data_IF_506984197799
#
_entry.id   IF_506984197799
#
_cell.length_a   1.000
_cell.length_b   1.000
_cell.length_c   1.000
_cell.angle_alpha   90.00
_cell.angle_beta   90.00
_cell.angle_gamma   90.00
#
_symmetry.space_group_name_H-M   'P 1'
#
loop_
_entity.id
_entity.type
_entity.pdbx_description
1 polymer ?
#
# COMPACT_ATOMS: atom_id res chain seq x y z
N UNK A 1 -30.09 -5.89 -15.78
CA UNK A 1 -30.10 -4.11 -14.61
C UNK A 1 -29.03 -4.53 -13.58
N UNK A 2 -27.59 -3.88 -13.94
CA UNK A 2 -26.80 -3.79 -13.14
C UNK A 2 -26.70 -3.10 -11.92
N UNK A 3 -27.04 -3.45 -10.67
CA UNK A 3 -27.33 -2.53 -9.59
C UNK A 3 -25.84 -2.18 -8.78
N UNK A 4 -25.41 -0.90 -9.76
CA UNK A 4 -24.32 -0.39 -8.98
C UNK A 4 -24.45 0.28 -7.33
N UNK A 5 -24.44 -1.00 -6.55
CA UNK A 5 -24.46 -0.40 -5.38
C UNK A 5 -23.44 0.75 -4.53
N UNK A 6 -24.10 1.66 -4.68
CA UNK A 6 -23.37 3.06 -4.59
C UNK A 6 -23.41 2.37 -3.05
N UNK A 7 -22.02 2.19 -2.32
CA UNK A 7 -21.39 2.70 -1.17
C UNK A 7 -22.40 3.74 -0.21
N UNK A 8 -23.14 3.47 0.28
CA UNK A 8 -23.55 4.93 1.28
C UNK A 8 -22.31 5.58 2.40
N UNK A 9 -22.44 6.92 1.95
CA UNK A 9 -21.66 7.51 2.79
C UNK A 9 -20.92 6.72 4.20
N UNK A 10 -21.66 6.23 5.16
CA UNK A 10 -21.26 5.99 6.58
C UNK A 10 -20.50 4.39 6.18
N UNK A 11 -21.01 3.56 5.24
CA UNK A 11 -20.02 2.60 4.51
C UNK A 11 -18.80 2.35 4.14
N UNK A 12 -18.19 4.03 3.57
CA UNK A 12 -17.51 4.59 3.11
C UNK A 12 -16.25 4.84 3.99
N UNK A 13 -16.64 5.76 5.14
CA UNK A 13 -16.35 6.13 6.18
C UNK A 13 -16.12 4.97 7.23
N UNK A 14 -16.72 3.69 7.66
CA UNK A 14 -16.29 2.86 8.37
C UNK A 14 -14.86 1.82 7.40
N UNK A 15 -15.04 1.89 6.14
CA UNK A 15 -13.98 1.40 5.24
C UNK A 15 -12.55 1.74 5.13
N UNK A 16 -12.91 3.14 5.75
CA UNK A 16 -11.70 3.80 6.25
C UNK A 16 -10.83 3.85 7.12
N UNK A 17 -12.04 4.10 8.36
CA UNK A 17 -11.53 3.76 9.65
C UNK A 17 -10.75 2.85 9.71
N UNK A 18 -11.46 1.56 9.09
CA UNK A 18 -10.54 0.00 8.97
C UNK A 18 -9.50 0.54 8.67
N UNK A 19 -9.20 1.21 7.54
CA UNK A 19 -7.78 1.16 6.62
C UNK A 19 -7.04 1.80 7.69
N UNK A 20 -7.28 2.61 8.47
CA UNK A 20 -6.17 3.74 9.22
C UNK A 20 -6.18 2.59 10.59
N UNK A 21 -6.59 1.69 10.73
CA UNK A 21 -6.41 0.56 12.12
C UNK A 21 -5.43 -0.56 11.56
N UNK A 22 -5.80 -1.06 10.10
CA UNK A 22 -4.97 -1.76 9.54
C UNK A 22 -3.63 -1.19 9.28
N UNK A 23 -3.29 -0.32 8.54
CA UNK A 23 -2.16 0.51 8.37
C UNK A 23 -1.25 0.96 9.88
N UNK A 24 -1.82 1.21 10.90
CA UNK A 24 -1.18 1.56 12.09
C UNK A 24 -0.53 -0.39 12.73
N UNK A 25 -1.34 -1.38 12.65
CA UNK A 25 -1.00 -2.94 12.84
C UNK A 25 0.21 -2.95 11.88
N UNK A 26 0.11 -2.48 10.50
CA UNK A 26 1.40 -2.71 9.68
C UNK A 26 2.60 -1.76 10.21
N UNK A 27 2.45 -0.97 10.81
CA UNK A 27 3.71 0.05 10.92
C UNK A 27 4.14 -0.72 12.45
N UNK A 28 3.34 -0.62 13.56
CA UNK A 28 3.70 -1.89 14.53
C UNK A 28 4.53 -2.80 14.46
N UNK A 29 4.41 -3.64 13.20
CA UNK A 29 4.76 -5.24 12.42
C UNK A 29 6.05 -4.56 12.42
N UNK A 30 6.23 -3.04 11.48
CA UNK A 30 7.88 -3.47 11.15
C UNK A 30 8.69 -2.59 11.79
N UNK A 31 8.25 -2.66 13.33
CA UNK A 31 9.40 -1.95 14.14
C UNK A 31 9.95 -0.89 13.19
N UNK A 32 11.22 -0.83 13.87
CA UNK A 32 12.42 0.69 13.38
C UNK A 32 13.54 -0.38 12.44
N UNK A 33 13.63 0.41 11.18
CA UNK A 33 14.19 0.06 10.12
C UNK A 33 14.97 1.48 9.78
N UNK A 34 16.77 1.16 9.69
CA UNK A 34 17.20 1.71 9.20
C UNK A 34 17.89 1.89 7.64
N UNK A 35 18.22 3.06 7.02
CA UNK A 35 18.32 2.96 5.62
C UNK A 35 19.71 2.43 5.32
N UNK A 36 20.41 2.65 6.04
CA UNK A 36 21.83 2.28 6.04
C UNK A 36 22.51 0.68 6.47
N UNK A 37 21.82 0.10 7.08
CA UNK A 37 22.05 -1.62 7.69
C UNK A 37 21.32 -2.45 7.03
N UNK A 38 21.69 -3.92 6.89
CA UNK A 38 20.59 -4.69 6.82
C UNK A 38 19.87 -4.62 7.91
N UNK A 39 18.65 -4.80 7.03
CA UNK A 39 17.26 -4.95 7.94
C UNK A 39 16.90 -6.26 8.40
N UNK A 40 16.84 -7.07 9.48
CA UNK A 40 15.79 -8.25 9.45
C UNK A 40 14.49 -8.54 8.80
N UNK A 41 14.68 -9.97 7.74
CA UNK A 41 13.69 -9.97 7.55
C UNK A 41 12.49 -10.62 7.98
N UNK A 42 11.14 -10.21 7.94
CA UNK A 42 10.20 -10.75 8.68
C UNK A 42 9.87 -12.29 8.55
N UNK A 43 9.52 -12.87 9.83
CA UNK A 43 9.36 -14.25 9.67
C UNK A 43 8.19 -14.24 8.93
N UNK A 44 8.07 -15.99 8.47
CA UNK A 44 6.50 -16.17 6.99
C UNK A 44 5.29 -16.14 7.59
N UNK A 45 5.45 -16.08 9.10
CA UNK A 45 3.67 -15.36 9.39
C UNK A 45 3.51 -14.23 9.56
N UNK A 46 4.26 -13.51 10.12
CA UNK A 46 4.22 -11.93 10.19
C UNK A 46 4.45 -11.11 8.67
N UNK A 47 5.20 -11.99 7.72
CA UNK A 47 5.12 -11.51 6.46
C UNK A 47 3.37 -11.74 5.72
N UNK A 48 2.91 -12.88 5.87
CA UNK A 48 1.53 -13.31 5.54
C UNK A 48 0.77 -12.28 5.75
N UNK A 49 0.73 -11.77 7.47
CA UNK A 49 -0.31 -11.02 8.00
C UNK A 49 0.01 -9.53 7.41
N UNK A 50 1.43 -8.88 6.74
CA UNK A 50 1.24 -7.65 6.74
C UNK A 50 0.57 -7.56 5.12
N UNK A 51 0.92 -8.15 4.09
CA UNK A 51 0.53 -8.99 3.18
C UNK A 51 -1.11 -8.71 2.90
N UNK A 52 -1.87 -9.39 3.87
CA UNK A 52 -3.26 -9.41 3.62
C UNK A 52 -4.00 -8.32 4.01
N UNK A 53 -3.11 -7.34 5.03
CA UNK A 53 -3.62 -5.92 5.65
C UNK A 53 -2.96 -5.07 4.47
N UNK A 54 -2.26 -4.88 3.55
CA UNK A 54 -1.88 -4.46 2.92
C UNK A 54 -2.91 -4.06 1.52
N UNK A 55 -3.05 -5.25 0.97
CA UNK A 55 -4.24 -5.85 -0.13
C UNK A 55 -5.59 -5.58 0.36
N UNK A 56 -5.98 -5.50 1.72
CA UNK A 56 -7.46 -5.21 2.47
C UNK A 56 -7.57 -3.43 2.41
N UNK A 57 -6.24 -2.74 2.51
CA UNK A 57 -6.48 -1.43 2.75
C UNK A 57 -6.55 -1.37 1.23
N UNK A 58 -6.42 -2.05 0.22
CA UNK A 58 -6.28 -1.46 -1.61
C UNK A 58 -7.90 -1.52 -1.97
N UNK A 59 -8.35 -2.65 -1.41
CA UNK A 59 -9.65 -3.20 -1.69
C UNK A 59 -10.69 -1.84 -1.45
N UNK A 60 -10.62 -1.46 -0.50
CA UNK A 60 -11.23 -0.50 0.65
C UNK A 60 -10.96 0.97 -0.26
N UNK A 61 -10.41 1.06 -0.85
CA UNK A 61 -9.94 2.37 -2.00
C UNK A 61 -10.85 2.48 -3.03
N UNK A 62 -11.19 1.52 -3.39
CA UNK A 62 -11.93 1.49 -5.19
C UNK A 62 -13.06 2.24 -5.31
N UNK A 63 -13.60 2.39 -4.02
CA UNK A 63 -15.29 3.05 -4.22
C UNK A 63 -15.59 4.20 -4.51
N UNK A 64 -14.09 5.25 -4.62
CA UNK A 64 -14.72 6.82 -5.03
C UNK A 64 -14.47 7.46 -6.42
N UNK A 65 -15.14 8.15 -6.93
CA UNK A 65 -14.70 8.94 -8.46
C UNK A 65 -13.12 9.71 -7.80
N UNK A 66 -12.35 9.48 -9.04
CA UNK A 66 -10.69 10.11 -9.31
C UNK A 66 -10.30 11.76 -8.26
N UNK A 67 -9.81 11.12 -7.05
CA UNK A 67 -9.13 11.89 -5.98
C UNK A 67 -7.47 11.91 -6.75
N UNK A 68 -7.00 12.91 -6.01
CA UNK A 68 -5.31 12.23 -5.79
C UNK A 68 -5.25 11.28 -4.96
N UNK A 69 -5.79 11.52 -3.99
CA UNK A 69 -5.08 10.71 -2.35
C UNK A 69 -5.76 8.99 -2.92
N UNK A 70 -6.67 8.71 -3.82
CA UNK A 70 -6.93 7.37 -4.19
C UNK A 70 -6.11 6.52 -5.04
N UNK A 71 -5.72 7.77 -5.98
CA UNK A 71 -4.93 7.41 -6.72
C UNK A 71 -3.24 6.98 -6.01
N UNK A 72 -2.86 7.37 -5.40
CA UNK A 72 -1.72 7.47 -4.29
C UNK A 72 -1.81 6.60 -3.65
N UNK A 73 -2.70 6.18 -2.91
CA UNK A 73 -3.52 4.78 -1.91
C UNK A 73 -3.08 3.80 -2.75
N UNK A 74 -3.86 3.75 -4.30
CA UNK A 74 -3.46 2.12 -4.79
C UNK A 74 -2.39 2.13 -4.99
N UNK A 75 -1.70 3.58 -5.90
CA UNK A 75 -0.10 3.05 -5.92
C UNK A 75 0.88 2.71 -5.59
N UNK A 76 0.90 3.05 -4.05
CA UNK A 76 1.66 2.91 -3.16
C UNK A 76 1.06 1.92 -2.60
N UNK A 77 -0.22 1.24 -2.42
CA UNK A 77 -0.83 -0.01 -1.67
C UNK A 77 -0.14 -1.25 -2.62
N UNK A 78 0.16 -1.06 -4.05
CA UNK A 78 0.39 -2.16 -5.10
C UNK A 78 1.95 -2.12 -4.83
N UNK A 79 2.99 -0.66 -4.84
CA UNK A 79 3.99 -0.77 -4.67
C UNK A 79 5.06 -1.67 -3.49
N UNK A 80 4.03 -1.30 -2.04
CA UNK A 80 4.33 -2.45 -1.19
C UNK A 80 4.00 -3.73 -1.07
N UNK A 81 2.94 -4.13 -1.85
CA UNK A 81 2.57 -5.45 -2.00
C UNK A 81 3.47 -6.12 -2.75
N UNK A 82 3.73 -5.41 -4.20
CA UNK A 82 5.03 -6.17 -4.79
C UNK A 82 6.42 -6.19 -3.90
N UNK A 83 7.15 -4.84 -3.59
CA UNK A 83 8.08 -4.77 -2.55
C UNK A 83 8.31 -5.98 -1.33
N UNK A 84 7.16 -5.89 -0.92
CA UNK A 84 7.19 -6.85 0.33
C UNK A 84 7.20 -8.49 0.23
N UNK A 85 7.96 -9.00 -0.78
CA UNK A 85 8.24 -10.12 -1.24
C UNK A 85 9.79 -10.76 -0.80
N UNK A 86 9.38 -11.73 0.01
CA UNK A 86 10.57 -12.49 0.27
C UNK A 86 11.67 -12.38 -0.63
N UNK A 87 11.97 -12.72 -1.80
CA UNK A 87 12.82 -13.06 -2.44
C UNK A 87 13.52 -11.44 -3.24
N UNK A 88 12.74 -10.63 -3.25
CA UNK A 88 13.06 -9.09 -3.57
C UNK A 88 13.60 -8.71 -2.73
N UNK A 89 13.02 -8.29 -1.50
CA UNK A 89 13.83 -8.19 -0.26
C UNK A 89 15.01 -9.08 -0.10
N UNK A 90 15.14 -10.18 0.11
CA UNK A 90 16.54 -10.75 0.51
C UNK A 90 17.60 -10.57 -1.06
N UNK A 91 17.13 -10.22 -2.20
CA UNK A 91 17.84 -9.91 -3.43
C UNK A 91 18.39 -8.68 -3.26
N UNK A 92 17.93 -7.48 -3.11
CA UNK A 92 17.67 -6.76 -2.63
C UNK A 92 18.79 -5.90 -1.66
N UNK A 93 19.12 -6.85 -0.54
CA UNK A 93 19.33 -6.57 0.82
C UNK A 93 20.20 -5.21 1.21
N UNK A 94 21.36 -5.45 0.47
CA UNK A 94 22.10 -4.88 -0.08
C UNK A 94 22.76 -3.31 -0.66
N UNK A 95 21.09 -2.74 -1.28
CA UNK A 95 20.87 -1.59 -1.65
C UNK A 95 20.95 -0.26 -0.79
N UNK A 96 20.96 0.76 -1.54
CA UNK A 96 20.20 2.24 0.02
C UNK A 96 19.51 2.53 -1.06
N UNK A 97 18.54 3.07 -1.00
CA UNK A 97 18.00 2.77 0.09
C UNK A 97 17.64 1.09 0.54
N UNK A 98 17.91 0.88 1.91
CA UNK A 98 17.05 -0.71 1.80
C UNK A 98 16.17 -1.08 1.06
N UNK A 99 15.34 -1.70 0.95
CA UNK A 99 14.26 -1.96 0.11
C UNK A 99 13.11 -1.87 1.04
N UNK A 100 13.43 -2.97 2.91
CA UNK A 100 12.55 -2.73 3.43
C UNK A 100 12.53 -1.63 3.96
N UNK A 101 13.34 -0.80 4.62
CA UNK A 101 12.81 0.42 4.55
C UNK A 101 12.23 1.42 3.70
N UNK A 102 12.50 1.26 2.69
CA UNK A 102 11.28 1.82 1.94
C UNK A 102 9.74 1.08 1.78
N UNK A 103 9.80 0.22 2.33
CA UNK A 103 8.35 -0.43 2.21
C UNK A 103 7.52 -0.17 3.84
N UNK A 104 8.35 0.32 4.61
CA UNK A 104 7.93 0.84 6.02
C UNK A 104 7.79 2.20 5.47
N UNK A 105 8.62 3.41 4.64
CA UNK A 105 8.28 4.25 4.68
C UNK A 105 6.69 4.47 3.59
N UNK A 106 6.55 3.73 2.66
CA UNK A 106 5.38 3.84 2.03
C UNK A 106 4.19 3.61 2.89
N UNK A 107 4.41 2.47 3.79
CA UNK A 107 3.10 2.47 5.11
C UNK A 107 3.03 3.83 5.81
N UNK A 108 4.25 4.55 6.08
CA UNK A 108 3.79 6.03 6.72
C UNK A 108 3.15 6.82 6.41
N UNK A 109 3.63 7.11 4.71
CA UNK A 109 2.94 8.00 3.74
C UNK A 109 1.45 7.07 3.70
N UNK A 110 0.76 6.12 3.20
CA UNK A 110 -0.29 5.69 3.62
C UNK A 110 -0.91 5.85 4.51
N UNK A 111 -0.85 5.68 5.86
CA UNK A 111 -1.00 5.49 7.65
C UNK A 111 -1.50 7.51 7.78
N UNK A 112 -0.41 8.15 6.44
CA UNK A 112 -0.89 9.75 7.12
C UNK A 112 -1.74 10.18 5.85
N UNK A 113 -1.94 9.78 4.55
CA UNK A 113 -2.99 9.49 3.81
C UNK A 113 -4.35 9.52 4.44
N UNK A 114 -3.98 8.14 4.86
CA UNK A 114 -5.88 7.77 5.16
C UNK A 114 -6.10 8.18 6.64
N UNK A 115 -5.19 9.32 7.64
CA UNK A 115 -5.50 9.37 8.42
C UNK A 115 -6.49 10.91 7.73
N UNK A 116 -6.43 11.43 7.02
CA UNK A 116 -6.90 12.83 6.48
C UNK A 116 -8.23 12.53 5.80
N UNK A 117 -9.03 13.51 5.63
CA UNK A 117 -10.54 14.21 5.90
C UNK A 117 -10.65 13.59 4.42
N UNK A 118 -11.29 12.28 4.09
CA UNK A 118 -11.21 11.87 2.33
C UNK A 118 -12.27 12.88 1.73
N UNK A 119 -13.21 13.85 1.90
CA UNK A 119 -13.86 15.15 1.54
C UNK A 119 -12.56 15.83 0.48
N UNK A 120 -11.62 16.01 1.36
CA UNK A 120 -10.26 16.52 0.16
C UNK A 120 -10.32 15.69 -1.22
N UNK A 121 -10.39 16.48 -2.60
CA UNK A 121 -9.58 15.57 -3.70
C UNK A 121 -8.12 16.22 -3.92
N UNK A 122 -7.46 17.03 -2.90
CA UNK A 122 -6.08 17.00 -3.71
C UNK A 122 -5.05 17.42 -2.46
N UNK A 123 -4.05 17.17 -2.86
CA UNK A 123 -3.11 17.15 -1.70
C UNK A 123 -2.83 18.56 -1.40
N UNK A 124 -2.14 18.96 0.01
CA UNK A 124 -1.72 19.79 0.60
C UNK A 124 -0.37 19.74 0.11
N UNK A 125 0.58 21.07 -0.14
CA UNK A 125 1.72 20.86 -0.40
C UNK A 125 2.74 20.03 0.30
N UNK A 126 2.16 20.08 2.34
CA UNK A 126 3.46 18.81 2.94
C UNK A 126 2.79 17.26 2.68
N UNK A 127 1.57 17.10 1.88
CA UNK A 127 1.35 15.68 1.71
C UNK A 127 1.58 15.86 0.39
N UNK A 128 2.34 16.39 -1.35
CA UNK A 128 2.30 16.38 -2.14
C UNK A 128 4.08 16.45 -1.85
N UNK A 129 4.94 16.81 -1.18
CA UNK A 129 5.85 16.89 -0.94
C UNK A 129 6.47 15.15 -0.61
N UNK A 130 5.76 14.95 0.66
CA UNK A 130 5.44 13.65 1.27
C UNK A 130 5.89 12.60 0.19
N UNK A 131 4.58 12.61 -0.47
CA UNK A 131 4.20 11.68 -1.79
C UNK A 131 5.79 11.58 -2.79
N UNK A 132 6.28 12.60 -3.30
CA UNK A 132 6.96 13.12 -3.90
C UNK A 132 8.02 12.34 -3.78
N UNK A 133 9.13 12.74 -2.42
CA UNK A 133 9.69 11.65 -1.25
C UNK A 133 9.51 10.37 -1.43
N UNK A 134 8.45 10.43 -1.25
CA UNK A 134 8.19 8.24 -1.20
C UNK A 134 8.76 7.67 -2.49
N UNK A 135 7.89 8.98 -4.43
CA UNK A 135 8.76 8.62 -5.34
C UNK A 135 9.63 8.34 -5.99
N UNK A 136 10.37 9.33 -4.79
CA UNK A 136 12.00 9.95 -5.25
C UNK A 136 12.66 8.85 -4.61
N UNK A 137 12.45 7.98 -3.74
CA UNK A 137 12.64 7.15 -2.93
C UNK A 137 12.73 5.64 -3.39
N UNK A 138 11.48 5.54 -3.78
CA UNK A 138 11.43 4.10 -4.69
C UNK A 138 12.04 4.05 -6.26
N UNK A 139 12.18 5.27 -6.79
CA UNK A 139 12.63 5.39 -8.00
C UNK A 139 14.39 4.89 -8.16
N UNK A 140 15.19 4.83 -6.48
CA UNK A 140 16.21 4.17 -6.21
C UNK A 140 16.81 2.30 -6.76
N UNK A 141 15.19 1.78 -6.23
CA UNK A 141 15.32 0.79 -6.72
C UNK A 141 14.74 -0.16 -7.14
N UNK A 142 15.24 -0.86 -7.83
CA UNK A 142 14.40 -1.91 -8.82
C UNK A 142 13.14 -2.26 -8.60
N UNK A 143 12.09 -2.10 -9.67
CA UNK A 143 10.98 -1.80 -9.85
C UNK A 143 10.48 -3.26 -9.37
N UNK A 144 9.93 -3.44 -7.93
CA UNK A 144 9.31 -4.37 -7.66
C UNK A 144 8.09 -5.14 -8.42
N UNK A 145 7.45 -4.42 -8.93
CA UNK A 145 5.71 -4.76 -10.15
C UNK A 145 6.76 -5.35 -11.40
N UNK A 146 6.93 -6.71 -11.55
CA UNK A 146 7.35 -7.16 -12.34
C UNK A 146 6.23 -6.75 -13.55
N UNK A 147 7.06 -6.01 -14.86
CA UNK A 147 6.61 -5.67 -15.55
C UNK A 147 5.72 -6.71 -16.46
N UNK A 148 5.92 -7.90 -16.52
CA UNK A 148 5.05 -9.19 -16.77
C UNK A 148 3.71 -8.93 -16.25
N UNK A 149 2.98 -8.45 -14.62
CA UNK A 149 2.31 -8.60 -14.25
C UNK A 149 1.72 -7.46 -15.67
N UNK A 150 0.87 -7.48 -16.49
CA UNK A 150 -0.09 -7.28 -17.10
C UNK A 150 -1.18 -7.06 -16.02
N UNK A 151 -2.15 -5.85 -16.67
CA UNK A 151 -2.98 -5.28 -15.50
C UNK A 151 -4.19 -6.72 -15.28
N UNK A 152 -4.34 -7.23 -16.63
CA UNK A 152 -5.51 -8.29 -16.48
C UNK A 152 -5.09 -9.37 -15.38
N UNK A 153 -4.38 -9.36 -14.71
CA UNK A 153 -4.08 -10.75 -13.48
C UNK A 153 -4.40 -10.00 -12.28
N UNK A 154 -4.74 -8.58 -11.76
CA UNK A 154 -5.11 -7.91 -11.07
C UNK A 154 -6.70 -8.57 -10.43
N UNK A 155 -7.25 -7.94 -11.72
CA UNK A 155 -8.60 -7.92 -11.90
C UNK A 155 -9.18 -9.57 -11.94
N UNK A 156 -8.02 -10.66 -12.76
CA UNK A 156 -8.20 -12.07 -12.38
C UNK A 156 -8.50 -12.55 -10.85
N UNK A 157 -7.37 -11.78 -10.03
CA UNK A 157 -7.40 -12.12 -8.76
C UNK A 157 -8.52 -11.51 -7.95
N UNK A 158 -9.08 -10.64 -7.92
CA UNK A 158 -9.74 -9.74 -7.51
C UNK A 158 -11.22 -11.01 -7.38
N UNK A 159 -11.25 -11.17 -8.52
CA UNK A 159 -12.29 -11.97 -9.33
C UNK A 159 -12.44 -13.14 -8.69
N UNK A 160 -11.40 -14.10 -8.59
CA UNK A 160 -11.15 -15.24 -8.06
C UNK A 160 -11.38 -15.36 -6.34
N UNK A 161 -11.01 -14.04 -5.78
CA UNK A 161 -11.26 -13.68 -4.50
C UNK A 161 -13.03 -13.79 -3.98
N UNK A 162 -13.89 -12.71 -4.98
CA UNK A 162 -14.89 -13.10 -4.70
C UNK A 162 -16.16 -14.06 -5.38
N UNK A 163 -14.99 -15.45 -6.18
CA UNK A 163 -15.69 -16.28 -6.50
C UNK A 163 -16.06 -17.16 -5.36
N UNK A 164 -14.97 -16.91 -4.31
CA UNK A 164 -14.97 -18.28 -2.85
C UNK A 164 -15.61 -17.55 -1.78
N UNK A 165 -16.81 -16.83 -1.93
CA UNK A 165 -17.00 -16.19 -0.97
C UNK A 165 -18.86 -16.83 -0.91
#
# INVERSE_FOLDING_TARGET
>A
MSSDKSATKDSIKELYNESKHRIRLVLSMFGRYEPEKPNPIPDDKTFATISNLINSIMSATQFESENQYRNAIVEISNWLNCAFNKDYLTQNASLYPNPLYAVRKGAEVLHSLLHRDLRRKQFSSEEDQMYRNFLTLISKLPDPRNKKLNQDNVDDMIDNLLKTS
#
